data_IF_747115930452
#
_entry.id   IF_747115930452
#
_cell.length_a   1.000
_cell.length_b   1.000
_cell.length_c   1.000
_cell.angle_alpha   90.00
_cell.angle_beta   90.00
_cell.angle_gamma   90.00
#
_symmetry.space_group_name_H-M   'P 1'
#
loop_
_entity.id
_entity.type
_entity.pdbx_description
1 polymer ?
#
# COMPACT_ATOMS: atom_id res chain seq x y z
N UNK A 1 5.73 -5.76 14.97
CA UNK A 1 6.71 -5.99 13.86
C UNK A 1 5.30 -6.21 12.71
N UNK A 2 4.69 -6.88 12.86
CA UNK A 2 3.49 -7.23 12.23
C UNK A 2 3.08 -6.27 11.53
N UNK A 3 2.48 -5.01 11.65
CA UNK A 3 2.31 -3.43 11.48
C UNK A 3 3.33 -3.11 10.19
N UNK A 4 4.37 -3.38 10.32
CA UNK A 4 5.39 -3.16 9.53
C UNK A 4 5.37 -4.32 8.47
N UNK A 5 4.99 -5.33 8.32
CA UNK A 5 5.21 -6.39 7.42
C UNK A 5 4.34 -6.35 6.45
N UNK A 6 2.86 -5.65 6.78
CA UNK A 6 2.58 -5.26 6.16
C UNK A 6 2.10 -3.72 5.13
N UNK A 7 3.01 -3.13 5.31
CA UNK A 7 2.76 -1.73 4.64
C UNK A 7 4.38 -0.57 5.89
N UNK A 8 3.52 0.67 5.29
CA UNK A 8 4.71 1.55 6.12
C UNK A 8 3.86 2.17 7.45
N UNK A 9 4.79 3.02 8.29
CA UNK A 9 3.67 3.24 9.07
C UNK A 9 4.74 4.53 10.36
N UNK A 10 4.09 5.84 10.46
CA UNK A 10 4.87 6.53 11.05
C UNK A 10 5.06 6.07 12.64
N UNK A 11 6.14 6.53 13.27
CA UNK A 11 6.49 6.40 15.04
C UNK A 11 5.06 6.90 15.85
N UNK A 12 4.30 7.94 15.27
CA UNK A 12 2.89 7.80 16.27
C UNK A 12 1.73 7.35 15.67
N UNK A 13 2.11 6.43 14.57
CA UNK A 13 0.73 5.43 14.48
C UNK A 13 1.33 4.72 15.30
N UNK A 14 2.49 3.93 15.35
CA UNK A 14 3.09 2.28 15.94
C UNK A 14 2.44 2.69 16.91
N UNK A 15 3.09 3.89 18.06
CA UNK A 15 2.59 4.75 19.24
C UNK A 15 1.12 4.28 19.39
N UNK A 16 -0.13 4.59 18.31
CA UNK A 16 -1.59 4.34 19.11
C UNK A 16 -1.86 3.12 19.15
N UNK A 17 -1.22 2.62 17.78
CA UNK A 17 -1.30 0.74 17.51
C UNK A 17 -1.03 -0.03 18.84
N UNK A 18 0.32 0.49 19.27
CA UNK A 18 0.72 -0.66 20.51
C UNK A 18 0.62 -0.04 21.89
N UNK A 19 -0.22 1.01 21.63
CA UNK A 19 -0.28 1.74 23.39
C UNK A 19 1.26 1.97 23.82
N UNK A 20 2.25 2.64 23.42
CA UNK A 20 3.56 2.69 23.85
C UNK A 20 4.10 3.96 23.92
N UNK A 21 4.72 4.36 25.13
CA UNK A 21 5.21 5.72 25.19
C UNK A 21 6.33 6.59 24.29
N UNK A 22 6.24 6.95 23.73
CA UNK A 22 7.11 7.70 22.56
C UNK A 22 8.69 7.01 22.79
N UNK A 23 8.81 7.65 24.39
CA UNK A 23 10.48 7.70 24.59
C UNK A 23 10.62 6.08 24.19
N UNK A 24 9.98 5.14 24.67
CA UNK A 24 10.11 3.37 24.49
C UNK A 24 10.11 2.73 23.08
N UNK A 25 8.73 3.82 22.22
CA UNK A 25 9.37 3.62 21.14
C UNK A 25 10.15 3.55 20.55
N UNK A 26 11.10 5.72 20.41
CA UNK A 26 12.24 5.74 19.93
C UNK A 26 13.13 4.72 20.30
N UNK A 27 12.96 4.27 21.74
CA UNK A 27 14.19 3.34 22.09
C UNK A 27 14.60 2.00 21.11
N UNK A 28 12.87 1.38 21.16
CA UNK A 28 12.89 0.19 19.81
C UNK A 28 13.30 0.34 18.89
N UNK A 29 12.88 1.45 18.17
CA UNK A 29 12.66 2.30 16.50
C UNK A 29 14.43 2.01 16.50
N UNK A 30 15.26 2.76 17.46
CA UNK A 30 16.69 2.79 17.05
C UNK A 30 17.64 1.60 16.99
N UNK A 31 16.99 0.74 17.98
CA UNK A 31 17.79 -0.92 18.22
C UNK A 31 17.44 -1.48 16.45
N UNK A 32 16.41 -1.11 16.33
CA UNK A 32 15.84 -1.85 14.61
C UNK A 32 16.47 -1.33 13.95
N UNK A 33 17.05 0.24 13.73
CA UNK A 33 17.54 0.50 12.85
C UNK A 33 18.82 0.16 12.45
N UNK A 34 19.50 -0.20 14.18
CA UNK A 34 20.58 -0.07 14.41
C UNK A 34 21.36 -1.41 13.62
N UNK A 35 20.20 -2.61 13.53
CA UNK A 35 20.49 -3.99 13.16
C UNK A 35 20.07 -3.77 11.91
N UNK A 36 19.58 -3.21 11.18
CA UNK A 36 19.25 -3.23 9.73
C UNK A 36 17.40 -3.72 9.82
N UNK A 37 17.12 -3.68 10.77
CA UNK A 37 15.65 -4.77 10.63
C UNK A 37 14.86 -3.21 9.53
N UNK A 38 14.90 -2.48 10.36
CA UNK A 38 14.24 -1.06 10.07
C UNK A 38 14.50 -0.06 9.40
N UNK A 39 14.10 0.53 8.27
CA UNK A 39 14.66 1.69 7.57
C UNK A 39 13.82 2.82 7.86
N UNK A 40 14.37 3.97 7.86
CA UNK A 40 13.13 5.39 8.08
C UNK A 40 13.18 6.19 6.67
N UNK A 41 12.71 6.52 6.29
CA UNK A 41 12.57 7.85 5.16
C UNK A 41 11.48 8.74 5.09
N UNK A 42 11.71 9.76 4.78
CA UNK A 42 10.73 11.10 4.85
C UNK A 42 9.47 11.06 3.75
N UNK A 43 8.08 11.74 4.38
CA UNK A 43 7.46 11.21 3.29
C UNK A 43 7.68 12.39 1.91
N UNK A 44 7.45 12.02 0.79
CA UNK A 44 7.17 13.14 -0.53
C UNK A 44 6.29 14.06 0.00
N UNK A 45 5.02 14.10 0.49
CA UNK A 45 4.22 15.09 0.59
C UNK A 45 4.24 16.13 1.68
N UNK A 46 4.94 15.47 2.49
CA UNK A 46 5.39 16.99 3.84
C UNK A 46 6.68 15.93 4.43
N UNK A 47 7.33 16.62 4.24
CA UNK A 47 8.99 16.51 4.79
C UNK A 47 9.53 16.22 6.27
N UNK A 48 7.96 16.81 6.83
CA UNK A 48 8.44 17.02 8.19
C UNK A 48 8.14 15.26 8.95
N UNK A 49 6.96 14.59 8.11
CA UNK A 49 6.54 13.45 8.64
C UNK A 49 7.81 12.22 7.85
N UNK A 50 7.90 11.32 9.13
CA UNK A 50 8.82 10.63 8.47
C UNK A 50 7.94 9.14 8.72
N UNK A 51 7.95 7.84 7.86
CA UNK A 51 7.68 6.80 7.77
C UNK A 51 9.23 5.78 7.95
N UNK A 52 8.53 4.23 8.91
CA UNK A 52 9.82 3.48 9.28
C UNK A 52 9.12 2.21 8.58
N UNK A 53 9.67 1.51 7.73
CA UNK A 53 9.86 0.26 6.75
C UNK A 53 10.66 -1.24 6.98
N UNK A 54 9.78 -2.14 7.07
CA UNK A 54 11.27 -3.29 7.37
C UNK A 54 11.89 -2.97 6.20
N UNK A 55 13.31 -3.50 6.37
CA UNK A 55 14.05 -3.82 5.12
C UNK A 55 13.84 -4.93 4.38
N UNK A 56 13.64 -4.86 3.18
CA UNK A 56 13.49 -5.97 2.54
C UNK A 56 14.04 -7.48 2.85
N UNK A 57 13.86 -8.51 2.66
CA UNK A 57 14.44 -9.93 4.08
C UNK A 57 15.13 -9.98 4.93
N UNK A 58 14.91 -9.06 5.96
CA UNK A 58 15.47 -8.74 6.97
C UNK A 58 14.56 -9.79 8.25
N UNK A 59 13.27 -10.09 7.94
CA UNK A 59 12.36 -11.32 8.98
C UNK A 59 11.98 -12.16 8.01
N UNK A 60 12.39 -12.66 6.30
CA UNK A 60 12.06 -13.59 5.83
C UNK A 60 12.00 -14.78 6.36
N UNK A 61 12.88 -15.02 7.70
CA UNK A 61 13.15 -16.51 8.38
C UNK A 61 11.98 -16.34 9.35
N UNK A 62 11.22 -15.14 9.82
CA UNK A 62 9.86 -15.35 10.81
C UNK A 62 8.94 -15.25 10.66
N UNK A 63 8.72 -15.24 9.33
CA UNK A 63 7.33 -15.26 9.15
C UNK A 63 5.65 -16.30 9.66
N UNK A 64 4.97 -15.62 10.77
CA UNK A 64 3.81 -16.13 10.68
C UNK A 64 3.22 -14.61 9.82
N UNK A 65 2.54 -15.21 8.48
CA UNK A 65 1.52 -14.23 7.71
C UNK A 65 -0.05 -15.07 8.78
N UNK A 66 -0.38 -13.81 9.04
CA UNK A 66 -1.69 -13.93 10.24
C UNK A 66 -2.67 -13.76 8.72
N UNK A 67 -3.12 -14.86 8.15
CA UNK A 67 -4.26 -14.58 7.28
C UNK A 67 -5.72 -13.96 7.47
N UNK A 68 -6.25 -12.51 6.85
CA UNK A 68 -7.09 -12.05 6.97
C UNK A 68 -8.10 -12.44 5.72
N UNK A 69 -9.71 -12.01 6.19
CA UNK A 69 -10.40 -12.45 5.15
C UNK A 69 -11.02 -10.71 4.82
N UNK A 70 -10.97 -11.29 3.39
CA UNK A 70 -11.00 -9.38 2.63
C UNK A 70 -11.83 -9.69 1.64
N UNK A 71 -12.88 -8.61 1.43
CA UNK A 71 -14.01 -8.83 0.32
C UNK A 71 -13.54 -8.32 -0.73
N UNK A 72 -12.20 -7.17 -0.59
CA UNK A 72 -12.16 -6.56 -1.82
C UNK A 72 -10.78 -5.67 -1.31
N UNK A 73 -9.34 -5.56 -2.22
CA UNK A 73 -8.57 -4.44 -1.83
C UNK A 73 -8.47 -3.04 -2.99
N UNK A 74 -8.83 -2.00 -2.80
CA UNK A 74 -8.51 -0.67 -2.86
C UNK A 74 -7.15 -0.06 -2.72
N UNK A 75 -6.64 0.40 -3.67
CA UNK A 75 -5.66 0.85 -3.85
C UNK A 75 -5.95 2.29 -4.29
N UNK A 76 -5.33 2.97 -3.40
CA UNK A 76 -5.32 4.79 -3.45
C UNK A 76 -4.12 5.13 -3.98
N UNK A 77 -4.20 6.32 -4.35
CA UNK A 77 -3.25 7.73 -4.27
C UNK A 77 -3.83 8.36 -4.87
N UNK A 78 -2.92 9.54 -5.11
CA UNK A 78 -3.91 11.32 -5.02
C UNK A 78 -4.27 11.26 -6.75
N UNK A 79 -4.10 10.87 -7.16
CA UNK A 79 -4.50 11.03 -8.74
C UNK A 79 -5.77 9.95 -9.25
N UNK A 80 -4.66 8.74 -8.86
CA UNK A 80 -5.72 7.59 -9.61
C UNK A 80 -5.23 7.25 -10.93
N UNK A 81 -4.01 7.84 -11.24
CA UNK A 81 -3.78 7.72 -12.73
C UNK A 81 -2.66 7.31 -12.80
N UNK A 82 -1.56 6.51 -12.07
CA UNK A 82 -0.79 5.49 -11.89
C UNK A 82 -0.39 4.92 -11.23
N UNK A 83 0.25 4.82 -10.02
CA UNK A 83 0.40 4.05 -8.65
C UNK A 83 -0.52 3.05 -8.18
N UNK A 84 -1.80 3.67 -8.12
CA UNK A 84 -3.35 2.32 -7.74
C UNK A 84 -3.52 1.75 -8.40
N UNK A 85 -3.63 2.14 -10.16
CA UNK A 85 -3.99 1.62 -11.52
C UNK A 85 -3.08 0.35 -11.43
N UNK A 86 -1.68 0.70 -11.39
CA UNK A 86 -0.88 -0.41 -11.61
C UNK A 86 -0.73 -1.13 -10.40
N UNK A 87 -0.94 -0.40 -9.24
CA UNK A 87 -1.06 -2.02 -8.46
C UNK A 87 -2.22 -2.90 -8.38
N UNK A 88 -3.80 -2.33 -8.89
CA UNK A 88 -4.77 -2.77 -9.05
C UNK A 88 -4.13 -3.79 -10.09
N UNK A 89 -3.98 -3.85 -11.33
CA UNK A 89 -3.77 -4.40 -12.26
C UNK A 89 -2.77 -5.48 -11.75
N UNK A 90 -1.56 -5.01 -11.23
CA UNK A 90 -1.04 -6.19 -10.34
C UNK A 90 -1.25 -6.88 -9.71
N UNK A 91 -2.28 -6.76 -8.37
CA UNK A 91 -2.87 -7.86 -7.68
C UNK A 91 -3.84 -8.10 -8.40
N UNK A 92 -4.66 -8.15 -9.36
CA UNK A 92 -5.56 -9.37 -9.78
C UNK A 92 -4.87 -9.92 -10.86
N UNK A 93 -3.92 -9.52 -11.21
CA UNK A 93 -3.22 -10.62 -11.96
C UNK A 93 -2.47 -11.67 -11.39
N UNK A 94 -2.17 -11.68 -9.21
CA UNK A 94 -1.55 -12.52 -8.53
C UNK A 94 -2.29 -12.94 -7.55
N UNK A 95 -3.46 -12.39 -7.36
CA UNK A 95 -4.31 -13.05 -6.10
C UNK A 95 -5.51 -13.02 -6.50
N UNK A 96 -6.42 -14.18 -5.64
CA UNK A 96 -7.96 -14.17 -6.20
C UNK A 96 -8.63 -13.50 -5.26
N UNK A 97 -8.26 -12.79 -3.99
CA UNK A 97 -9.12 -11.07 -3.56
C UNK A 97 -9.31 -10.36 -4.99
N UNK A 98 -10.73 -9.83 -5.39
CA UNK A 98 -10.54 -8.78 -6.57
C UNK A 98 -10.17 -7.38 -5.67
N UNK A 99 -9.60 -6.34 -6.78
CA UNK A 99 -9.22 -5.20 -6.50
C UNK A 99 -9.43 -3.78 -7.48
N UNK A 100 -9.44 -3.08 -6.66
CA UNK A 100 -9.89 -1.73 -8.05
C UNK A 100 -8.95 -0.65 -7.34
N UNK A 101 -8.96 0.27 -7.81
CA UNK A 101 -8.42 1.80 -7.26
C UNK A 101 -9.40 2.82 -7.25
N UNK A 102 -8.43 3.68 -6.32
CA UNK A 102 -9.03 5.21 -7.03
C UNK A 102 -8.18 6.48 -6.68
N UNK A 103 -8.54 7.52 -6.22
CA UNK A 103 -7.60 8.69 -5.95
C UNK A 103 -8.55 9.61 -4.74
N UNK A 104 -7.93 10.56 -4.23
CA UNK A 104 -8.43 11.61 -3.70
C UNK A 104 -8.78 13.16 -4.34
N UNK A 105 -7.79 13.04 -5.48
CA UNK A 105 -8.09 14.51 -6.64
C UNK A 105 -8.16 12.76 -7.98
N UNK A 106 -8.67 12.68 -8.21
CA UNK A 106 -8.62 12.16 -9.95
C UNK A 106 -8.28 12.75 -10.77
N UNK A 107 -7.49 12.45 -11.49
CA UNK A 107 -6.97 13.37 -12.55
C UNK A 107 -7.74 12.63 -14.30
N UNK A 108 -8.42 13.80 -14.55
CA UNK A 108 -9.01 12.68 -16.07
C UNK A 108 -8.90 11.95 -16.90
N UNK A 109 -7.57 11.54 -16.58
CA UNK A 109 -7.19 10.25 -17.31
C UNK A 109 -6.28 9.22 -16.65
N UNK A 110 -6.20 8.07 -17.20
CA UNK A 110 -4.99 7.25 -16.76
C UNK A 110 -3.44 7.92 -17.29
N UNK A 111 -2.43 7.90 -17.08
CA UNK A 111 -1.05 8.20 -17.37
C UNK A 111 -0.60 7.75 -18.25
N UNK A 112 -0.06 8.23 -19.72
CA UNK A 112 0.32 7.44 -20.67
C UNK A 112 1.37 6.72 -20.23
N UNK A 113 2.54 7.13 -19.49
CA UNK A 113 3.52 5.87 -19.34
C UNK A 113 2.82 5.40 -18.06
N UNK A 114 1.95 5.15 -17.11
CA UNK A 114 1.63 4.05 -16.32
C UNK A 114 0.89 3.25 -17.76
N UNK A 115 0.10 3.59 -18.73
CA UNK A 115 -0.56 2.20 -19.74
C UNK A 115 0.62 1.93 -20.47
N UNK A 116 1.93 2.75 -20.88
CA UNK A 116 2.75 2.15 -21.83
C UNK A 116 3.76 0.89 -20.70
N UNK A 117 3.71 1.16 -19.60
CA UNK A 117 4.69 0.12 -18.40
C UNK A 117 3.41 -1.19 -18.51
N UNK A 118 2.49 -0.90 -18.45
CA UNK A 118 1.28 -2.29 -17.77
C UNK A 118 1.56 -2.94 -19.10
N UNK A 119 1.43 -2.21 -20.76
CA UNK A 119 1.46 -3.02 -21.88
C UNK A 119 2.63 -3.91 -21.81
N UNK A 120 3.79 -3.28 -21.55
CA UNK A 120 5.17 -3.49 -21.62
C UNK A 120 5.08 -5.31 -20.77
N UNK A 121 4.87 -5.01 -19.70
CA UNK A 121 4.22 -5.96 -18.52
C UNK A 121 3.46 -6.76 -18.66
N UNK A 122 2.38 -6.95 -19.98
CA UNK A 122 1.25 -7.85 -19.74
C UNK A 122 0.01 -7.64 -18.76
N UNK A 123 0.10 -6.32 -17.87
CA UNK A 123 -1.06 -5.73 -16.97
C UNK A 123 -2.16 -5.40 -17.68
N UNK A 124 -3.24 -5.69 -17.26
CA UNK A 124 -4.43 -5.25 -17.74
C UNK A 124 -4.76 -4.07 -16.97
N UNK A 125 -5.09 -2.74 -17.10
CA UNK A 125 -5.80 -2.29 -16.56
C UNK A 125 -7.09 -1.93 -16.37
N UNK A 126 -7.67 -1.43 -15.60
CA UNK A 126 -9.16 -1.35 -15.33
C UNK A 126 -9.71 -0.62 -17.27
N UNK A 127 -10.78 -0.68 -17.26
CA UNK A 127 -10.79 0.03 -18.31
C UNK A 127 -12.09 1.24 -18.52
N UNK A 128 -11.78 2.04 -16.69
CA UNK A 128 -12.51 3.07 -17.00
C UNK A 128 -11.50 4.36 -16.13
N UNK A 129 -12.10 5.42 -15.78
CA UNK A 129 -11.19 6.68 -16.25
C UNK A 129 -11.00 6.33 -14.75
N UNK A 130 -9.59 7.16 -14.05
CA UNK A 130 -9.86 7.93 -12.44
C UNK A 130 -11.07 8.18 -11.30
N UNK A 131 -11.00 7.85 -10.51
CA UNK A 131 -12.36 7.88 -9.73
C UNK A 131 -11.76 8.01 -7.90
N UNK A 132 -12.88 8.93 -7.72
CA UNK A 132 -12.88 9.61 -6.43
C UNK A 132 -13.28 8.17 -5.43
N UNK A 133 -11.84 8.35 -4.26
CA UNK A 133 -12.22 7.29 -3.24
C UNK A 133 -13.84 7.26 -2.80
N UNK A 134 -14.54 8.65 -2.40
CA UNK A 134 -16.26 8.57 -2.23
C UNK A 134 -16.76 7.29 -2.91
N UNK A 135 -16.57 7.75 -4.10
CA UNK A 135 -17.20 6.96 -5.23
C UNK A 135 -16.44 5.40 -5.14
N UNK A 136 -16.03 4.75 -4.47
CA UNK A 136 -15.65 3.49 -4.59
C UNK A 136 -15.16 3.16 -3.43
N UNK A 137 -14.85 3.61 -2.39
CA UNK A 137 -14.52 3.00 -0.74
C UNK A 137 -16.06 2.57 -0.43
N UNK A 138 -15.85 0.99 0.29
CA UNK A 138 -16.78 0.23 1.44
C UNK A 138 -15.84 0.12 2.56
N UNK A 139 -16.93 0.43 3.79
CA UNK A 139 -16.53 -0.09 4.91
C UNK A 139 -15.65 -1.03 5.18
N UNK A 140 -16.28 -2.55 4.16
CA UNK A 140 -15.65 -3.70 4.26
C UNK A 140 -13.90 -3.87 3.46
N UNK A 141 -13.85 -3.01 2.90
CA UNK A 141 -12.53 -3.10 2.15
C UNK A 141 -11.34 -2.93 2.80
N UNK A 142 -10.06 -3.44 2.26
CA UNK A 142 -8.61 -3.26 2.45
C UNK A 142 -8.15 -2.28 2.00
N UNK A 143 -8.30 -1.30 2.41
CA UNK A 143 -7.59 0.22 2.11
C UNK A 143 -6.04 0.57 1.39
N UNK A 144 -5.72 0.03 0.52
CA UNK A 144 -3.82 0.34 0.64
C UNK A 144 -3.36 1.48 0.02
N UNK A 145 -2.99 2.68 0.42
CA UNK A 145 -2.22 3.68 0.13
C UNK A 145 -1.14 3.58 -0.53
N UNK A 146 -0.67 4.16 -1.61
CA UNK A 146 0.38 3.80 -2.37
C UNK A 146 1.10 4.96 -2.79
N UNK A 147 0.63 5.93 -1.65
CA UNK A 147 1.39 7.31 -2.13
C UNK A 147 1.42 7.98 -0.47
N UNK A 148 2.25 8.52 -0.27
CA UNK A 148 2.14 9.53 1.30
C UNK A 148 0.90 10.73 1.31
N UNK A 149 0.58 11.56 0.51
CA UNK A 149 -0.16 12.26 -0.02
C UNK A 149 -1.82 11.68 0.85
N UNK A 150 -2.19 10.94 -0.40
CA UNK A 150 -3.24 9.80 -0.28
C UNK A 150 -3.54 9.58 1.62
N UNK A 151 -2.43 8.84 2.07
CA UNK A 151 -2.29 8.33 3.55
C UNK A 151 -2.59 9.33 4.46
N UNK A 152 -1.93 10.40 3.85
CA UNK A 152 -1.85 11.83 4.93
C UNK A 152 -3.18 12.55 4.83
N UNK A 153 -4.04 12.38 4.27
CA UNK A 153 -5.55 12.83 3.69
C UNK A 153 -5.96 12.03 4.72
N UNK A 154 -6.13 10.73 3.40
CA UNK A 154 -6.87 9.83 4.76
C UNK A 154 -6.98 9.12 6.12
N UNK A 155 -5.98 9.32 6.70
CA UNK A 155 -5.67 9.40 8.11
C UNK A 155 -6.87 10.11 8.88
N UNK A 156 -7.24 10.11 8.27
CA UNK A 156 -8.87 11.05 9.10
C UNK A 156 -10.34 10.19 8.92
N UNK A 157 -9.96 9.13 8.77
CA UNK A 157 -10.78 8.12 8.28
C UNK A 157 -10.51 6.58 9.53
N UNK A 158 -11.65 6.96 10.56
CA UNK A 158 -11.28 5.76 11.09
C UNK A 158 -11.81 4.38 10.41
N UNK A 159 -11.29 3.32 11.53
CA UNK A 159 -11.30 1.73 11.16
C UNK A 159 -11.05 1.02 10.38
N UNK A 160 -11.21 1.58 9.12
CA UNK A 160 -10.73 0.99 7.56
C UNK A 160 -9.40 -0.04 8.12
N UNK A 161 -9.34 -1.17 7.23
CA UNK A 161 -8.27 -1.67 7.63
C UNK A 161 -7.43 -1.21 6.58
N UNK A 162 -6.49 -0.50 7.01
CA UNK A 162 -5.87 0.76 6.25
C UNK A 162 -4.22 0.28 6.52
N UNK A 163 -3.79 0.11 5.15
CA UNK A 163 -2.07 -0.03 5.40
C UNK A 163 -1.78 0.98 3.94
N UNK A 164 -0.69 1.38 4.46
CA UNK A 164 0.54 2.20 3.68
C UNK A 164 1.57 1.53 2.92
N UNK A 165 2.15 2.13 1.83
CA UNK A 165 2.96 2.08 1.20
C UNK A 165 3.66 3.12 0.34
N UNK A 166 4.42 3.32 1.09
CA UNK A 166 5.26 5.14 0.24
C UNK A 166 5.74 4.42 -1.05
N UNK A 167 5.14 4.71 -2.34
CA UNK A 167 5.90 4.44 -3.20
C UNK A 167 6.33 5.77 -4.33
N UNK A 168 7.14 6.09 -4.93
CA UNK A 168 8.04 7.19 -5.47
C UNK A 168 6.71 7.34 -6.76
N UNK A 169 6.86 8.84 -6.60
CA UNK A 169 5.84 9.21 -8.15
C UNK A 169 6.54 8.84 -9.10
N UNK A 170 6.05 8.08 -10.38
CA UNK A 170 6.61 8.16 -11.46
C UNK A 170 6.84 9.30 -12.16
N UNK A 171 6.01 10.10 -12.07
CA UNK A 171 5.16 11.09 -13.00
C UNK A 171 5.76 12.63 -13.13
N UNK A 172 6.57 12.50 -11.77
CA UNK A 172 7.37 13.44 -11.09
C UNK A 172 8.63 13.29 -12.12
N UNK A 173 9.83 12.35 -12.29
CA UNK A 173 10.40 11.88 -13.54
C UNK A 173 10.31 11.85 -14.94
N UNK A 174 9.11 11.56 -15.30
CA UNK A 174 8.96 11.38 -16.75
C UNK A 174 9.54 10.52 -17.40
N UNK A 175 10.48 9.74 -16.46
CA UNK A 175 11.03 8.41 -17.37
C UNK A 175 10.42 7.36 -17.54
N UNK A 176 10.64 6.35 -18.79
CA UNK A 176 10.20 5.10 -18.42
C UNK A 176 10.40 4.31 -17.22
N UNK A 177 11.43 3.93 -16.97
CA UNK A 177 12.53 3.69 -15.77
C UNK A 177 12.30 3.70 -14.46
N UNK A 178 10.87 4.95 -14.70
CA UNK A 178 10.56 5.60 -13.26
C UNK A 178 9.23 4.26 -12.98
N UNK A 179 8.45 4.19 -14.08
CA UNK A 179 7.04 3.57 -14.02
C UNK A 179 7.54 1.56 -14.05
N UNK A 180 9.00 1.43 -14.39
CA UNK A 180 9.52 -0.02 -14.44
C UNK A 180 9.73 -0.44 -13.15
N UNK A 181 10.18 0.65 -12.05
CA UNK A 181 10.67 0.46 -10.76
C UNK A 181 9.49 0.67 -9.86
N UNK A 182 8.67 1.31 -10.47
CA UNK A 182 7.42 1.59 -9.44
C UNK A 182 6.64 -0.24 -9.21
N UNK A 183 6.53 -0.06 -10.80
CA UNK A 183 5.87 -1.46 -11.11
C UNK A 183 6.57 -2.86 -9.92
N UNK A 184 7.69 -2.97 -10.29
CA UNK A 184 9.19 -3.98 -9.20
C UNK A 184 8.71 -3.91 -7.87
N UNK A 185 8.47 -2.39 -7.53
CA UNK A 185 8.22 -2.37 -5.96
C UNK A 185 6.81 -2.67 -5.52
N UNK A 186 5.78 -2.30 -6.15
CA UNK A 186 4.82 -2.85 -6.16
C UNK A 186 4.38 -4.50 -5.95
N UNK A 187 5.09 -4.85 -7.06
CA UNK A 187 5.67 -6.33 -7.15
C UNK A 187 6.01 -7.21 -5.98
N UNK A 188 6.84 -6.39 -5.56
CA UNK A 188 7.58 -6.93 -4.16
C UNK A 188 7.03 -6.84 -2.87
N UNK A 189 6.13 -5.92 -2.91
CA UNK A 189 4.70 -5.55 -2.00
C UNK A 189 3.99 -6.33 -1.74
N UNK A 190 3.12 -6.52 -3.13
CA UNK A 190 2.30 -7.49 -3.10
C UNK A 190 2.54 -8.86 -3.26
N UNK A 191 3.62 -9.36 -3.08
CA UNK A 191 4.08 -10.84 -2.93
C UNK A 191 4.08 -11.21 -1.61
N UNK A 192 4.17 -9.79 -0.87
CA UNK A 192 4.27 -10.13 0.53
C UNK A 192 3.08 -10.19 1.09
N UNK A 193 1.85 -9.44 0.64
CA UNK A 193 0.37 -9.05 1.28
C UNK A 193 -0.26 -9.84 0.63
N UNK A 194 -0.53 -10.60 -0.41
CA UNK A 194 -1.63 -10.93 -1.19
C UNK A 194 -2.16 -12.30 -0.53
N UNK A 195 -0.34 -13.19 -0.15
CA UNK A 195 -0.38 -14.36 0.71
C UNK A 195 -1.24 -13.93 2.23
N UNK A 196 -1.53 -13.00 2.62
CA UNK A 196 -2.15 -12.58 3.71
C UNK A 196 -3.44 -12.23 3.70
N UNK A 197 -3.91 -11.93 2.27
CA UNK A 197 -5.45 -12.50 2.12
C UNK A 197 -6.20 -13.36 1.62
N UNK A 198 -7.10 -13.74 1.99
CA UNK A 198 -8.06 -14.68 1.08
C UNK A 198 -10.01 -13.95 0.66
N UNK A 199 -10.21 -14.54 0.20
CA UNK A 199 -11.58 -14.22 -0.27
C UNK A 199 -12.64 -14.32 0.90
N UNK A 200 -13.46 -13.53 1.69
CA UNK A 200 -14.62 -14.43 2.88
C UNK A 200 -15.20 -15.35 2.15
N UNK A 201 -15.44 -16.21 2.04
CA UNK A 201 -15.95 -17.50 1.54
C UNK A 201 -17.33 -17.90 2.58
N UNK A 202 -17.95 -16.48 2.57
CA UNK A 202 -18.89 -16.12 3.61
C UNK A 202 -19.38 -17.73 4.13
N UNK A 203 -19.36 -18.07 5.76
CA UNK A 203 -19.06 -19.16 6.13
C UNK A 203 -20.00 -20.03 6.02
N UNK A 204 -20.48 -20.85 5.22
CA UNK A 204 -21.82 -22.25 5.61
C UNK A 204 -21.49 -22.12 6.97
N UNK A 205 -22.73 -22.22 7.43
CA UNK A 205 -22.97 -22.47 8.89
C UNK A 205 -22.58 -24.21 8.62
N UNK A 206 -21.54 -24.57 9.72
CA UNK A 206 -21.53 -25.78 10.50
C UNK A 206 -22.79 -26.57 10.92
N UNK A 207 -23.23 -27.89 9.81
CA UNK A 207 -24.69 -28.11 10.31
C UNK A 207 -24.05 -29.23 11.76
#
# INVERSE_FOLDING_TARGET
>A
MDALLLGEASPTELQRLLDMPSNLMAHHVRVLERVGVVSRHRSEADRRRTYLALVPGALDALRPVAVRDAMRVVFVCTQNSARSQLAAALWNSTSPVPATSAGTHPAPEVHPGAIAVARRRGLALAPHAPRHVDDVLDPADVVITVCDAAHEELAAVPDAQHLHWSVSDPVRTGEDAAFDRVVDTLADRISRVAPALRTDTGGEPAH
#
